data_IF_491613196518
#
_entry.id   IF_491613196518
#
_cell.length_a   1.000
_cell.length_b   1.000
_cell.length_c   1.000
_cell.angle_alpha   90.00
_cell.angle_beta   90.00
_cell.angle_gamma   90.00
#
_symmetry.space_group_name_H-M   'P 1'
#
loop_
_entity.id
_entity.type
_entity.pdbx_description
1 polymer ?
#
# COMPACT_ATOMS: atom_id res chain seq x y z
N UNK A 1 -3.99 19.36 -63.76
CA UNK A 1 -2.79 18.98 -63.39
C UNK A 1 -3.34 18.82 -61.85
N UNK A 2 -3.54 18.10 -60.88
CA UNK A 2 -3.94 17.67 -59.91
C UNK A 2 -2.76 18.18 -58.49
N UNK A 3 -2.61 18.55 -57.69
CA UNK A 3 -1.84 18.52 -56.86
C UNK A 3 -2.68 19.52 -55.31
N UNK A 4 -2.84 18.74 -54.25
CA UNK A 4 -3.06 19.80 -52.86
C UNK A 4 -3.80 18.74 -52.11
N UNK A 5 -2.69 18.20 -51.61
CA UNK A 5 -3.09 18.14 -49.75
C UNK A 5 -2.62 16.71 -49.84
N UNK A 6 -1.20 17.05 -48.62
CA UNK A 6 -0.03 16.12 -47.86
C UNK A 6 -0.66 16.66 -46.84
N UNK A 7 -1.78 15.90 -46.21
CA UNK A 7 -2.08 15.39 -44.54
C UNK A 7 -0.97 14.79 -43.89
N UNK A 8 -0.46 15.48 -43.05
CA UNK A 8 0.76 15.12 -42.52
C UNK A 8 0.09 14.76 -41.13
N UNK A 9 -0.37 13.44 -40.90
CA UNK A 9 -0.73 12.15 -39.84
C UNK A 9 1.20 12.63 -38.88
N UNK A 10 1.01 13.57 -37.95
CA UNK A 10 1.67 13.28 -36.37
C UNK A 10 1.35 12.62 -35.98
N UNK A 11 1.16 11.23 -35.82
CA UNK A 11 0.95 9.88 -34.69
C UNK A 11 1.83 10.60 -33.56
N UNK A 12 0.74 11.03 -32.77
CA UNK A 12 0.84 10.90 -31.47
C UNK A 12 0.83 9.90 -30.93
N UNK A 13 2.17 8.96 -30.57
CA UNK A 13 2.52 7.84 -29.87
C UNK A 13 1.80 8.25 -28.02
N UNK A 14 0.28 7.91 -28.21
CA UNK A 14 -0.24 7.47 -27.05
C UNK A 14 0.42 6.62 -26.34
N UNK A 15 1.71 7.29 -25.49
CA UNK A 15 2.48 6.05 -24.53
C UNK A 15 0.79 5.80 -24.15
N UNK A 16 1.36 4.49 -23.92
CA UNK A 16 0.80 3.53 -23.04
C UNK A 16 1.17 3.80 -21.42
N UNK A 17 0.60 4.35 -20.75
CA UNK A 17 0.97 4.15 -19.68
C UNK A 17 0.41 3.22 -19.17
N UNK A 18 0.84 2.20 -18.78
CA UNK A 18 0.75 1.11 -18.51
C UNK A 18 0.07 1.43 -16.66
N UNK A 19 -1.20 1.55 -16.91
CA UNK A 19 -2.03 1.72 -15.67
C UNK A 19 -1.59 0.59 -14.17
N UNK A 20 -0.03 1.02 -13.98
CA UNK A 20 -0.45 0.51 -12.52
C UNK A 20 -1.82 0.36 -11.67
N UNK A 21 -1.92 -1.06 -11.98
CA UNK A 21 -3.86 -1.14 -11.46
C UNK A 21 -3.59 0.22 -9.73
N UNK A 22 -4.31 0.81 -10.01
CA UNK A 22 -4.47 1.98 -8.31
C UNK A 22 -5.41 1.11 -8.02
N UNK A 23 -4.67 0.63 -6.75
CA UNK A 23 -5.69 -0.03 -5.96
C UNK A 23 -6.72 0.37 -5.59
N UNK A 24 -7.69 -0.62 -5.96
CA UNK A 24 -9.03 -0.81 -5.88
C UNK A 24 -9.25 -0.02 -4.49
N UNK A 25 -10.05 1.26 -4.37
CA UNK A 25 -10.31 1.93 -2.84
C UNK A 25 -11.02 0.99 -2.13
N UNK A 26 -11.72 0.01 -2.55
CA UNK A 26 -12.32 -0.84 -1.48
C UNK A 26 -11.46 -2.32 -1.20
N UNK A 27 -9.86 -2.50 -2.08
CA UNK A 27 -9.24 -3.65 -1.09
C UNK A 27 -8.39 -2.54 -0.40
N UNK A 28 -8.26 -1.56 -1.05
CA UNK A 28 -6.76 -0.62 -0.45
C UNK A 28 -7.04 -0.86 1.41
N UNK A 29 -7.66 -0.75 1.94
CA UNK A 29 -8.23 -0.14 3.59
C UNK A 29 -7.96 -1.42 3.80
N UNK A 30 -8.58 -2.53 3.70
CA UNK A 30 -8.42 -3.73 4.22
C UNK A 30 -6.57 -4.66 4.39
N UNK A 31 -5.60 -4.18 3.13
CA UNK A 31 -4.42 -4.49 2.92
C UNK A 31 -3.75 -3.68 3.97
N UNK A 32 -3.95 -2.01 4.32
CA UNK A 32 -3.71 -0.84 5.20
C UNK A 32 -3.71 -1.60 6.63
N UNK A 33 -4.71 -1.68 6.54
CA UNK A 33 -5.37 -2.80 7.99
C UNK A 33 -3.94 -3.68 8.35
N UNK A 34 -4.21 -4.59 7.46
CA UNK A 34 -2.91 -6.08 7.73
C UNK A 34 -2.04 -5.31 7.87
N UNK A 35 -1.47 -4.78 7.15
CA UNK A 35 -0.04 -4.46 7.40
C UNK A 35 0.20 -3.37 8.43
N UNK A 36 -0.93 -3.04 8.71
CA UNK A 36 -0.22 -2.02 9.89
C UNK A 36 -0.36 -2.93 11.18
N UNK A 37 -1.04 -3.64 11.72
CA UNK A 37 -0.84 -4.93 12.11
C UNK A 37 1.23 -5.71 12.28
N UNK A 38 0.95 -5.81 10.94
CA UNK A 38 2.59 -6.45 10.68
C UNK A 38 3.20 -5.67 11.30
N UNK A 39 3.41 -4.16 10.92
CA UNK A 39 3.96 -3.21 11.25
C UNK A 39 4.18 -3.01 12.68
N UNK A 40 3.00 -3.54 13.22
CA UNK A 40 2.66 -3.49 14.86
C UNK A 40 3.83 -4.20 15.47
N UNK A 41 3.43 -5.62 15.02
CA UNK A 41 4.48 -6.87 15.69
C UNK A 41 5.85 -6.87 15.31
N UNK A 42 6.11 -6.30 14.12
CA UNK A 42 7.62 -6.03 13.66
C UNK A 42 8.42 -4.93 14.79
N UNK A 43 7.54 -4.03 14.57
CA UNK A 43 7.21 -2.75 15.70
C UNK A 43 7.95 -3.27 17.39
N UNK A 44 7.51 -4.03 17.70
CA UNK A 44 7.23 -4.75 19.06
C UNK A 44 8.25 -6.13 19.48
N UNK A 45 8.71 -6.67 18.34
CA UNK A 45 9.87 -7.77 18.14
C UNK A 45 11.13 -6.84 18.77
N UNK A 46 11.76 -7.65 19.46
CA UNK A 46 12.69 -7.10 20.44
C UNK A 46 14.30 -7.48 19.13
N UNK A 47 14.27 -8.19 18.01
CA UNK A 47 14.90 -8.01 17.31
C UNK A 47 15.01 -6.69 16.41
N UNK A 48 14.14 -6.48 16.41
CA UNK A 48 14.13 -5.39 15.10
C UNK A 48 13.86 -3.89 16.24
N UNK A 49 14.45 -3.56 17.33
CA UNK A 49 14.18 -2.62 18.17
C UNK A 49 15.65 -1.46 17.65
N UNK A 50 16.68 -1.56 16.95
CA UNK A 50 17.14 -0.69 15.66
C UNK A 50 16.66 0.30 15.17
N UNK A 51 15.20 -0.18 14.49
CA UNK A 51 14.37 -0.50 12.91
C UNK A 51 13.59 0.38 13.69
N UNK A 52 13.14 0.18 14.98
CA UNK A 52 11.50 1.15 15.76
C UNK A 52 10.93 2.20 14.85
N UNK A 53 12.08 2.86 14.50
CA UNK A 53 11.68 4.55 14.19
C UNK A 53 11.27 4.60 12.79
N UNK A 54 11.98 3.35 12.08
CA UNK A 54 11.28 3.00 10.80
C UNK A 54 9.63 2.61 10.73
N UNK A 55 10.08 1.50 11.52
CA UNK A 55 8.60 0.99 11.72
C UNK A 55 7.34 1.73 11.63
N UNK A 56 8.16 2.66 12.86
CA UNK A 56 6.82 3.67 12.99
C UNK A 56 6.87 4.36 11.78
N UNK A 57 7.37 4.94 10.84
CA UNK A 57 6.96 5.87 9.49
C UNK A 57 6.20 4.39 8.52
N UNK A 58 6.51 3.69 8.72
CA UNK A 58 5.69 2.05 7.92
C UNK A 58 4.47 2.49 8.49
N UNK A 59 3.80 2.33 10.01
CA UNK A 59 2.25 2.11 11.03
C UNK A 59 1.80 3.73 10.33
N UNK A 60 2.52 4.86 10.10
CA UNK A 60 2.31 6.00 9.92
C UNK A 60 1.57 6.16 8.31
N UNK A 61 1.82 5.14 7.78
CA UNK A 61 1.80 5.39 6.48
C UNK A 61 1.07 4.41 5.83
N UNK A 62 0.55 3.37 6.43
CA UNK A 62 -0.59 2.77 6.94
C UNK A 62 -1.88 3.45 7.52
N UNK A 63 -1.54 4.13 8.13
CA UNK A 63 -2.84 5.40 9.17
C UNK A 63 -2.93 5.91 8.00
N UNK A 64 -2.33 6.78 7.47
CA UNK A 64 -2.88 7.41 6.52
C UNK A 64 -3.67 6.83 5.28
N UNK A 65 -3.52 5.77 4.52
CA UNK A 65 -3.99 4.71 3.87
C UNK A 65 -5.17 4.59 4.60
N UNK A 66 -5.57 3.93 5.47
CA UNK A 66 -6.77 3.74 6.35
C UNK A 66 -7.67 4.76 5.90
N UNK A 67 -7.13 6.27 6.54
CA UNK A 67 -7.80 7.24 6.25
C UNK A 67 -8.35 7.75 4.97
N UNK A 68 -7.31 7.51 4.12
CA UNK A 68 -8.10 7.72 2.92
C UNK A 68 -8.80 6.76 2.05
N UNK A 69 -9.22 5.84 2.92
CA UNK A 69 -9.80 4.63 2.16
C UNK A 69 -11.29 4.48 3.16
N UNK A 70 -11.52 5.20 4.40
CA UNK A 70 -12.74 5.61 5.34
C UNK A 70 -12.94 4.39 6.13
N UNK A 71 -11.31 3.75 6.37
CA UNK A 71 -11.65 2.43 7.25
C UNK A 71 -12.45 2.76 8.80
N UNK A 72 -13.35 2.33 9.09
CA UNK A 72 -14.17 2.73 10.32
C UNK A 72 -13.21 1.57 11.13
N UNK A 73 -13.72 2.06 12.52
CA UNK A 73 -12.90 1.22 13.71
C UNK A 73 -13.60 -0.11 13.66
N UNK A 74 -14.98 -0.48 13.07
CA UNK A 74 -15.08 -1.82 13.18
C UNK A 74 -14.97 -2.64 11.80
N UNK A 75 -14.68 -1.93 11.04
CA UNK A 75 -13.47 -2.82 9.26
C UNK A 75 -12.00 -2.91 10.57
N UNK A 76 -11.58 -2.46 11.34
CA UNK A 76 -10.16 -2.21 11.37
C UNK A 76 -10.62 -3.48 12.65
N UNK A 77 -11.10 -3.16 13.52
CA UNK A 77 -11.51 -4.26 14.48
C UNK A 77 -11.30 -5.47 14.13
N UNK A 78 -12.36 -5.92 13.15
CA UNK A 78 -13.00 -6.81 12.64
C UNK A 78 -12.01 -7.83 11.42
N UNK A 79 -10.82 -7.21 11.22
CA UNK A 79 -9.71 -7.03 9.89
C UNK A 79 -8.89 -7.98 10.75
N UNK A 80 -8.62 -6.61 11.93
CA UNK A 80 -7.31 -7.24 12.84
C UNK A 80 -7.52 -8.63 13.46
N UNK A 81 -8.72 -9.13 14.06
CA UNK A 81 -8.95 -10.19 14.69
C UNK A 81 -9.34 -11.35 14.34
N UNK A 82 -9.72 -11.12 12.51
CA UNK A 82 -9.84 -11.91 11.74
C UNK A 82 -8.21 -12.73 10.93
N UNK A 83 -7.57 -11.57 11.18
CA UNK A 83 -6.06 -12.03 10.80
C UNK A 83 -5.10 -12.64 12.22
N UNK A 84 -5.16 -11.82 12.85
CA UNK A 84 -4.94 -12.83 14.27
C UNK A 84 -4.92 -13.90 14.79
N UNK A 85 -6.54 -13.88 14.15
CA UNK A 85 -6.85 -15.72 14.66
C UNK A 85 -6.41 -16.52 13.62
N UNK A 86 -6.75 -16.62 12.28
CA UNK A 86 -5.72 -17.00 11.53
C UNK A 86 -4.39 -17.59 11.83
N UNK A 87 -3.18 -16.21 12.29
CA UNK A 87 -1.90 -16.54 12.41
C UNK A 87 -1.99 -17.21 13.72
N UNK A 88 -3.26 -17.24 14.98
CA UNK A 88 -2.95 -18.52 15.79
C UNK A 88 -3.19 -19.72 15.72
N UNK A 89 -4.09 -19.66 14.46
CA UNK A 89 -4.42 -21.46 14.36
C UNK A 89 -3.74 -21.85 13.33
N UNK A 90 -2.36 -21.01 13.10
CA UNK A 90 -1.31 -21.54 12.50
C UNK A 90 0.30 -22.23 13.13
N UNK A 91 0.46 -23.44 12.98
CA UNK A 91 1.62 -23.69 13.73
C UNK A 91 3.02 -22.74 13.28
N UNK A 92 4.14 -22.88 14.36
CA UNK A 92 4.91 -21.95 14.19
C UNK A 92 5.65 -21.77 12.93
N UNK A 93 5.66 -23.41 12.45
CA UNK A 93 6.28 -22.89 10.60
C UNK A 93 5.85 -22.45 9.42
N UNK A 94 4.12 -22.67 9.60
CA UNK A 94 3.69 -21.84 8.63
C UNK A 94 3.13 -20.67 8.85
N UNK A 95 2.86 -20.62 10.25
CA UNK A 95 2.83 -19.29 10.65
C UNK A 95 4.15 -18.20 10.26
N UNK A 96 5.08 -18.31 10.65
CA UNK A 96 6.51 -17.79 9.83
C UNK A 96 6.62 -17.55 8.57
N UNK A 97 5.80 -18.70 7.32
CA UNK A 97 6.29 -18.64 6.66
C UNK A 97 4.59 -17.74 5.57
N UNK A 98 3.60 -17.61 6.77
CA UNK A 98 2.70 -16.59 6.19
C UNK A 98 3.19 -15.32 6.50
N UNK A 99 3.47 -14.80 7.59
CA UNK A 99 4.19 -14.06 8.13
C UNK A 99 5.37 -13.36 7.27
N UNK A 100 6.15 -13.85 6.63
CA UNK A 100 6.81 -13.88 5.35
C UNK A 100 6.48 -12.92 4.22
N UNK A 101 5.36 -14.17 3.82
CA UNK A 101 4.22 -14.14 2.44
C UNK A 101 4.11 -12.12 2.75
N UNK A 102 3.53 -11.94 4.02
CA UNK A 102 2.39 -10.53 4.71
C UNK A 102 3.74 -9.64 4.58
N UNK A 103 4.87 -10.17 4.97
CA UNK A 103 5.79 -9.05 5.26
C UNK A 103 6.00 -8.32 3.69
N UNK A 104 6.76 -9.33 2.77
CA UNK A 104 6.82 -8.97 1.45
C UNK A 104 5.29 -7.80 0.41
N UNK A 105 4.21 -8.22 0.94
CA UNK A 105 3.08 -7.77 0.28
C UNK A 105 3.02 -6.51 0.81
N UNK A 106 3.25 -6.31 2.07
CA UNK A 106 3.06 -5.19 2.93
C UNK A 106 4.20 -4.07 2.33
N UNK A 107 5.44 -4.55 2.50
CA UNK A 107 6.44 -3.50 1.60
C UNK A 107 6.24 -3.14 0.06
N UNK A 108 5.43 -4.05 -0.45
CA UNK A 108 5.41 -4.04 -1.52
C UNK A 108 4.01 -2.86 -1.93
N UNK A 109 3.58 -3.07 -1.11
CA UNK A 109 1.82 -2.19 -0.87
C UNK A 109 2.53 -0.82 -0.13
N UNK A 110 3.09 -0.67 1.16
CA UNK A 110 4.11 0.20 1.52
C UNK A 110 4.61 1.56 0.50
N UNK A 111 5.28 0.63 -0.61
CA UNK A 111 5.82 1.48 -1.62
C UNK A 111 5.08 2.17 -2.61
N UNK A 112 3.53 1.64 -2.75
CA UNK A 112 2.67 2.27 -3.59
C UNK A 112 2.00 3.51 -2.43
N UNK A 113 1.62 3.34 -1.64
CA UNK A 113 0.91 4.45 -0.81
C UNK A 113 1.79 5.52 -0.46
N UNK A 114 3.70 5.57 -0.12
CA UNK A 114 4.76 6.39 -0.22
C UNK A 114 4.79 7.17 -1.47
N UNK A 115 4.46 6.42 -2.49
CA UNK A 115 4.11 7.55 -3.67
C UNK A 115 2.89 8.19 -3.69
N UNK A 116 2.31 7.90 -3.41
CA UNK A 116 0.84 8.23 -3.35
C UNK A 116 0.81 9.84 -2.45
N UNK A 117 1.42 9.25 -0.76
CA UNK A 117 1.62 10.10 -0.11
C UNK A 117 2.69 11.33 -0.68
N UNK A 118 3.47 10.74 -0.98
CA UNK A 118 4.09 11.80 -1.65
C UNK A 118 3.58 13.07 -2.77
N UNK A 119 3.38 12.42 -3.88
CA UNK A 119 2.29 12.62 -4.45
C UNK A 119 1.03 14.28 -4.41
N UNK A 120 1.01 13.67 -2.94
CA UNK A 120 -0.20 14.77 -2.43
C UNK A 120 0.58 15.84 -1.51
N UNK A 121 1.45 15.15 -1.06
CA UNK A 121 2.11 16.61 -0.23
C UNK A 121 3.04 17.36 -1.55
N UNK A 122 3.28 16.63 -2.32
CA UNK A 122 4.01 17.59 -3.39
C UNK A 122 2.24 18.67 -4.60
N UNK A 123 1.38 18.12 -3.94
CA UNK A 123 0.63 18.75 -4.50
C UNK A 123 -0.47 20.06 -3.53
N UNK A 124 0.03 19.83 -2.18
CA UNK A 124 -0.55 20.46 -1.63
C UNK A 124 0.03 21.99 -1.90
N UNK A 125 -0.01 22.74 -1.82
CA UNK A 125 0.25 24.18 -2.46
C UNK A 125 0.98 24.80 -0.65
N UNK A 126 2.60 25.20 -1.04
CA UNK A 126 3.27 25.66 -0.01
C UNK A 126 2.46 26.91 0.43
N UNK A 127 1.85 26.98 1.83
CA UNK A 127 1.74 28.48 2.06
C UNK A 127 2.76 29.07 2.83
#
# INVERSE_FOLDING_TARGET
MKALLVLALTATTLSAQAATPAASPATGGTQAIECFAVYKMAGDAPQNASHKADIAKFQNLMQWSMEKTGVTQQKFNGTVDTFMAKLRNMGPVDGQKYMDGKIASCNTYAKAQYDAFNKEKAAAPTK
#
